data_IF_284233672722
#
_entry.id   IF_284233672722
#
_cell.length_a   1.000
_cell.length_b   1.000
_cell.length_c   1.000
_cell.angle_alpha   90.00
_cell.angle_beta   90.00
_cell.angle_gamma   90.00
#
_symmetry.space_group_name_H-M   'P 1'
#
loop_
_entity.id
_entity.type
_entity.pdbx_description
1 polymer ?
#
# COMPACT_ATOMS: atom_id res chain seq x y z
N UNK A 1 10.87 -8.60 15.04
CA UNK A 1 9.92 -9.29 15.09
C UNK A 1 8.84 -8.19 14.72
N UNK A 2 7.75 -8.77 13.45
CA UNK A 2 6.84 -7.72 13.13
C UNK A 2 5.94 -7.82 13.75
N UNK A 3 5.84 -8.14 15.03
CA UNK A 3 4.66 -7.98 16.29
C UNK A 3 4.93 -8.48 17.34
N UNK A 4 4.22 -8.47 18.27
CA UNK A 4 4.09 -9.01 19.51
C UNK A 4 2.75 -9.65 20.45
N UNK A 5 2.65 -10.63 20.71
CA UNK A 5 1.40 -11.27 21.01
C UNK A 5 0.69 -10.17 21.92
N UNK A 6 0.98 -9.42 22.80
CA UNK A 6 -0.36 -8.80 23.46
C UNK A 6 -0.37 -7.41 22.29
N UNK A 7 -0.32 -6.90 20.95
CA UNK A 7 -0.46 -6.28 20.21
C UNK A 7 -1.63 -6.82 19.48
N UNK A 8 -2.62 -6.08 19.05
CA UNK A 8 -3.48 -6.17 17.73
C UNK A 8 -2.89 -6.74 16.45
N UNK A 9 -3.47 -7.78 15.57
CA UNK A 9 -3.54 -8.12 14.54
C UNK A 9 -4.59 -7.06 13.81
N UNK A 10 -3.91 -6.02 12.57
CA UNK A 10 -5.08 -5.18 12.04
C UNK A 10 -5.47 -5.68 10.66
N UNK A 11 -6.35 -6.19 10.15
CA UNK A 11 -6.46 -6.44 8.74
C UNK A 11 -7.59 -5.48 7.77
N UNK A 12 -7.19 -5.59 6.54
CA UNK A 12 -7.65 -4.33 5.44
C UNK A 12 -8.58 -5.17 4.85
N UNK A 13 -10.10 -4.65 4.30
CA UNK A 13 -10.47 -5.30 3.29
C UNK A 13 -10.38 -5.13 2.08
N UNK A 14 -10.70 -5.75 1.00
CA UNK A 14 -10.53 -4.91 -0.60
C UNK A 14 -12.12 -4.16 -0.40
N UNK A 15 -12.30 -3.69 0.21
CA UNK A 15 -13.91 -2.07 0.49
C UNK A 15 -12.68 -1.20 0.93
N UNK A 16 -11.50 -1.06 1.84
CA UNK A 16 -11.12 -0.36 2.31
C UNK A 16 -11.59 -0.70 4.07
N UNK A 17 -11.85 -1.13 4.46
CA UNK A 17 -12.74 -1.62 5.71
C UNK A 17 -11.08 -2.11 6.70
N UNK A 18 -10.98 -1.52 7.70
CA UNK A 18 -10.20 -2.25 8.78
C UNK A 18 -10.95 -2.49 9.70
N UNK A 19 -10.24 -3.61 10.46
CA UNK A 19 -10.78 -4.44 11.64
C UNK A 19 -9.28 -4.67 12.46
N UNK A 20 -9.44 -4.79 14.05
CA UNK A 20 -8.35 -5.59 14.42
C UNK A 20 -8.80 -6.65 15.58
N UNK A 21 -7.81 -7.91 15.75
CA UNK A 21 -8.17 -8.98 16.54
C UNK A 21 -6.83 -8.71 17.52
N UNK A 22 -7.18 -9.19 18.98
CA UNK A 22 -5.96 -9.35 19.38
C UNK A 22 -4.75 -10.90 19.53
N UNK A 23 -3.63 -10.71 18.83
CA UNK A 23 -3.07 -11.43 18.43
C UNK A 23 -3.30 -12.80 19.35
N UNK A 24 -2.75 -12.95 20.41
CA UNK A 24 -2.86 -13.47 21.32
C UNK A 24 -4.18 -14.39 21.43
N UNK A 25 -5.12 -14.39 20.70
CA UNK A 25 -6.43 -14.72 20.63
C UNK A 25 -6.28 -15.39 19.07
N UNK A 26 -6.27 -15.05 18.07
CA UNK A 26 -5.85 -16.15 16.92
C UNK A 26 -5.07 -17.64 17.70
N UNK A 27 -6.04 -18.56 16.41
CA UNK A 27 -5.24 -19.83 16.79
C UNK A 27 -3.73 -20.25 16.50
N UNK A 28 -3.60 -21.82 17.25
CA UNK A 28 -1.98 -21.50 16.96
C UNK A 28 -1.70 -22.21 15.41
N UNK A 29 -0.47 -22.33 14.90
CA UNK A 29 0.14 -22.30 13.44
C UNK A 29 0.06 -24.26 13.71
N UNK A 30 -0.33 -25.37 14.92
CA UNK A 30 -0.35 -26.29 14.27
C UNK A 30 -1.62 -27.26 14.12
N UNK A 31 -2.57 -26.43 14.09
CA UNK A 31 -4.24 -26.57 13.26
C UNK A 31 -3.97 -25.92 11.55
N UNK A 32 -5.47 -25.90 11.50
CA UNK A 32 -5.54 -25.67 10.18
C UNK A 32 -6.51 -24.25 10.25
N UNK A 33 -6.24 -23.21 11.69
CA UNK A 33 -6.68 -21.63 11.75
C UNK A 33 -8.16 -22.15 11.81
N UNK A 34 -8.73 -21.06 11.82
CA UNK A 34 -9.94 -20.26 11.40
C UNK A 34 -10.68 -19.43 10.78
N UNK A 35 -11.47 -19.42 10.01
CA UNK A 35 -11.38 -18.38 9.16
C UNK A 35 -12.06 -16.73 9.76
N UNK A 36 -11.34 -15.90 8.84
CA UNK A 36 -11.68 -13.97 9.97
C UNK A 36 -13.26 -13.97 9.96
N UNK A 37 -13.93 -14.64 8.88
CA UNK A 37 -15.85 -14.24 8.73
C UNK A 37 -16.53 -14.44 10.18
N UNK A 38 -15.31 -15.47 10.87
CA UNK A 38 -15.76 -16.14 12.33
C UNK A 38 -16.09 -15.41 13.29
N UNK A 39 -15.00 -14.15 13.32
CA UNK A 39 -14.39 -12.92 14.41
C UNK A 39 -15.14 -11.58 13.94
N UNK A 40 -15.26 -11.46 12.84
CA UNK A 40 -15.86 -10.25 12.16
C UNK A 40 -16.53 -9.98 11.00
N UNK A 41 -17.25 -8.99 10.20
CA UNK A 41 -18.27 -9.37 10.24
C UNK A 41 -17.94 -8.02 8.36
N UNK A 42 -16.81 -8.61 7.59
CA UNK A 42 -16.84 -8.08 6.64
C UNK A 42 -18.06 -7.97 5.29
N UNK A 43 -18.41 -6.82 4.66
CA UNK A 43 -19.02 -6.64 3.51
C UNK A 43 -19.05 -7.67 2.61
N UNK A 44 -20.79 -8.49 2.33
CA UNK A 44 -20.64 -9.65 1.64
C UNK A 44 -19.85 -9.34 -0.12
N UNK A 45 -18.60 -10.82 0.07
CA UNK A 45 -17.74 -10.52 -0.93
C UNK A 45 -16.87 -10.14 -0.99
N UNK A 46 -16.36 -9.19 0.23
CA UNK A 46 -14.91 -8.82 0.52
C UNK A 46 -13.91 -9.70 0.81
N UNK A 47 -12.78 -9.46 0.94
CA UNK A 47 -11.81 -10.65 1.12
C UNK A 47 -10.87 -9.60 2.04
N UNK A 48 -9.92 -10.25 2.80
CA UNK A 48 -8.99 -9.55 3.54
C UNK A 48 -7.65 -9.62 2.90
N UNK A 49 -7.26 -8.33 2.59
CA UNK A 49 -6.48 -8.14 1.38
C UNK A 49 -4.47 -7.59 1.89
N UNK A 50 -5.25 -7.11 3.14
CA UNK A 50 -3.55 -6.77 4.16
C UNK A 50 -4.12 -6.96 5.38
N UNK A 51 -2.81 -7.47 6.33
CA UNK A 51 -2.78 -7.55 7.40
C UNK A 51 -1.37 -6.54 8.31
N UNK A 52 -1.32 -6.33 9.29
CA UNK A 52 -0.82 -5.01 9.61
C UNK A 52 -0.47 -5.51 11.10
N UNK A 53 0.50 -5.58 11.96
CA UNK A 53 0.71 -5.49 13.48
C UNK A 53 2.11 -4.91 13.91
N UNK A 54 2.33 -4.48 15.23
CA UNK A 54 2.52 -3.85 15.38
C UNK A 54 2.56 -2.49 16.40
N UNK A 55 3.38 -1.43 16.83
CA UNK A 55 2.93 -0.16 17.57
C UNK A 55 2.25 0.34 17.44
N UNK A 56 1.35 1.29 18.53
CA UNK A 56 0.28 2.07 17.45
C UNK A 56 0.41 3.68 17.55
N UNK A 57 2.10 3.64 17.29
CA UNK A 57 2.69 4.86 16.82
C UNK A 57 3.22 4.63 15.25
N UNK A 58 3.58 3.47 14.85
CA UNK A 58 3.98 3.18 13.44
C UNK A 58 3.36 4.12 12.62
N UNK A 59 3.71 4.26 11.58
CA UNK A 59 3.23 4.99 10.13
C UNK A 59 3.68 3.95 8.82
N UNK A 60 2.83 4.20 8.28
CA UNK A 60 2.15 3.41 7.06
C UNK A 60 2.07 3.93 5.82
N UNK A 61 2.73 3.89 4.92
CA UNK A 61 2.12 4.72 3.66
C UNK A 61 1.05 3.53 3.29
N UNK A 62 -0.55 4.32 3.25
CA UNK A 62 -1.91 3.68 3.15
C UNK A 62 -2.10 3.92 1.59
N UNK A 63 -2.04 3.65 0.77
CA UNK A 63 -2.21 3.78 -1.00
C UNK A 63 -4.05 3.02 -1.50
N UNK A 64 -4.15 3.55 -2.49
CA UNK A 64 -5.15 2.45 -3.49
C UNK A 64 -4.48 2.44 -4.98
N UNK A 65 -4.98 1.63 -5.69
CA UNK A 65 -4.38 1.73 -6.97
C UNK A 65 -5.02 2.53 -8.04
N UNK A 66 -5.53 3.04 -7.19
CA UNK A 66 -5.90 4.49 -8.27
C UNK A 66 -5.27 5.38 -8.11
N UNK A 67 -3.95 5.30 -7.21
CA UNK A 67 -3.04 6.44 -7.19
C UNK A 67 -3.23 7.50 -6.33
N UNK A 68 -3.92 7.22 -5.30
CA UNK A 68 -4.29 8.27 -4.07
C UNK A 68 -3.95 7.38 -2.88
N UNK A 69 -3.33 8.12 -1.90
CA UNK A 69 -3.50 7.45 -0.53
C UNK A 69 -2.59 8.81 0.55
N UNK A 70 -2.10 8.21 1.84
CA UNK A 70 -1.73 8.98 2.86
C UNK A 70 -0.79 8.31 3.61
N UNK A 71 -0.34 8.89 4.74
CA UNK A 71 0.89 8.31 5.96
C UNK A 71 -0.89 8.20 7.08
N UNK A 72 -0.87 7.11 7.13
CA UNK A 72 -1.39 6.75 8.33
C UNK A 72 -0.43 5.94 9.69
N UNK A 73 -1.13 6.43 10.88
CA UNK A 73 -0.73 5.56 11.82
C UNK A 73 -1.44 4.22 12.21
N UNK A 74 -0.71 2.94 12.91
CA UNK A 74 -1.27 1.63 13.04
C UNK A 74 -2.19 1.93 14.29
N UNK A 75 -2.69 2.47 15.16
CA UNK A 75 -3.56 2.98 16.05
C UNK A 75 -4.98 3.26 15.12
N UNK A 76 -4.79 4.67 14.02
CA UNK A 76 -6.09 4.57 12.97
C UNK A 76 -6.36 3.66 12.43
N UNK A 77 -6.11 2.52 12.14
CA UNK A 77 -6.81 1.56 11.59
C UNK A 77 -7.40 0.51 13.39
N UNK A 78 -7.37 1.02 14.19
CA UNK A 78 -7.93 0.01 15.11
C UNK A 78 -9.11 0.38 15.40
N UNK A 79 -9.91 -1.01 15.44
CA UNK A 79 -11.57 -0.99 15.79
C UNK A 79 -11.89 -2.13 16.85
N UNK A 80 -12.49 -1.88 17.75
CA UNK A 80 -13.57 -2.83 18.76
C UNK A 80 -14.22 -3.27 17.84
N UNK A 81 -15.02 -2.55 16.34
CA UNK A 81 -16.18 -3.01 15.54
C UNK A 81 -16.54 -4.41 15.30
N UNK A 82 -16.91 -5.07 15.17
CA UNK A 82 -17.04 -6.32 14.33
C UNK A 82 -17.17 -6.05 12.91
N UNK A 83 -17.73 -5.26 12.30
CA UNK A 83 -18.20 -4.83 10.81
C UNK A 83 -16.83 -3.96 10.61
N UNK A 84 -15.73 -3.56 11.44
CA UNK A 84 -14.11 -3.06 11.03
C UNK A 84 -14.99 -1.32 10.95
N UNK A 85 -14.00 -0.76 10.62
CA UNK A 85 -14.59 0.75 10.30
C UNK A 85 -13.87 1.26 8.48
N UNK A 86 -14.44 2.45 8.28
CA UNK A 86 -13.95 2.79 6.65
C UNK A 86 -12.24 3.14 6.87
N UNK A 87 -11.14 2.82 7.02
CA UNK A 87 -10.07 3.27 6.70
C UNK A 87 -9.27 4.15 5.51
N UNK A 88 -9.50 3.44 4.49
CA UNK A 88 -9.11 3.53 3.15
C UNK A 88 -9.93 3.71 2.13
N UNK A 89 -10.72 4.79 1.57
CA UNK A 89 -12.06 4.56 0.36
C UNK A 89 -11.38 5.11 -0.83
N UNK A 90 -11.85 3.97 -1.68
CA UNK A 90 -11.25 3.25 -3.03
C UNK A 90 -12.42 4.48 -3.58
N UNK A 91 -11.75 5.05 -5.09
CA UNK A 91 -12.28 5.58 -6.43
C UNK A 91 -13.06 4.45 -6.89
N UNK A 92 -13.62 4.86 -7.78
CA UNK A 92 -13.97 3.53 -8.64
C UNK A 92 -13.41 2.55 -9.34
N UNK A 93 -13.70 1.42 -9.03
CA UNK A 93 -12.72 0.27 -9.74
C UNK A 93 -11.09 0.45 -8.94
N UNK A 94 -11.09 0.95 -8.24
CA UNK A 94 -9.95 1.11 -7.27
C UNK A 94 -9.27 -0.35 -6.31
N UNK A 95 -8.61 -0.53 -5.87
CA UNK A 95 -8.41 -1.62 -4.70
C UNK A 95 -7.26 -1.24 -4.13
N UNK A 96 -7.18 -1.66 -2.77
CA UNK A 96 -6.53 -1.21 -2.26
C UNK A 96 -5.22 -2.54 -1.91
N UNK A 97 -4.11 -1.58 -2.14
CA UNK A 97 -2.40 -2.23 -2.34
C UNK A 97 -1.74 -2.43 -0.56
N UNK A 98 -0.82 -3.36 -0.46
CA UNK A 98 -0.22 -3.37 0.55
C UNK A 98 0.10 -2.29 1.18
N UNK A 99 -0.30 -1.92 2.67
CA UNK A 99 0.07 -0.56 2.78
C UNK A 99 1.72 -1.12 3.84
N UNK A 100 2.36 0.08 3.42
CA UNK A 100 4.24 -0.10 3.30
C UNK A 100 4.99 0.65 4.80
N UNK A 101 5.46 0.15 5.73
CA UNK A 101 6.05 0.67 7.08
C UNK A 101 6.97 1.97 6.61
N UNK A 102 6.54 3.29 6.94
CA UNK A 102 7.32 4.13 6.90
C UNK A 102 8.24 4.23 8.14
N UNK A 103 9.64 4.50 8.37
CA UNK A 103 10.35 4.36 9.27
C UNK A 103 11.24 5.58 9.48
N UNK A 104 11.28 6.09 8.13
CA UNK A 104 11.90 7.32 8.49
C UNK A 104 11.70 8.34 7.18
N UNK A 105 10.62 9.38 7.53
CA UNK A 105 9.48 9.85 6.49
C UNK A 105 10.77 11.18 6.43
N UNK A 106 11.48 11.37 7.09
CA UNK A 106 12.82 12.56 6.24
C UNK A 106 12.85 12.44 5.20
N UNK A 107 13.92 10.82 5.64
CA UNK A 107 15.10 10.61 4.60
C UNK A 107 14.20 9.28 3.89
N UNK A 108 13.28 9.03 3.25
CA UNK A 108 12.72 8.30 2.57
C UNK A 108 11.67 8.86 2.10
N UNK A 109 11.77 8.11 0.83
CA UNK A 109 10.95 8.56 -0.79
C UNK A 109 9.81 7.47 -0.78
N UNK A 110 8.72 7.94 -1.46
CA UNK A 110 7.39 7.25 -1.98
C UNK A 110 7.74 7.03 -3.71
N UNK A 111 7.87 6.07 -3.89
CA UNK A 111 7.90 5.41 -5.39
C UNK A 111 6.26 4.53 -5.64
N UNK A 112 5.42 5.41 -6.81
CA UNK A 112 4.79 4.42 -7.45
C UNK A 112 4.97 4.10 -8.94
N UNK A 113 4.22 2.91 -9.14
CA UNK A 113 4.51 2.47 -10.70
C UNK A 113 3.18 2.00 -11.24
N UNK A 114 3.09 2.32 -12.37
CA UNK A 114 1.42 1.79 -12.91
C UNK A 114 2.18 0.74 -14.08
N UNK A 115 1.04 0.16 -14.26
CA UNK A 115 0.80 -0.89 -15.00
C UNK A 115 1.51 -1.09 -16.49
N UNK A 116 1.67 0.64 -17.02
CA UNK A 116 1.97 0.66 -18.24
C UNK A 116 3.34 1.86 -18.22
N UNK A 117 3.81 1.12 -17.16
CA UNK A 117 5.25 1.76 -16.74
C UNK A 117 6.09 3.17 -16.74
N UNK A 118 4.79 3.79 -15.77
CA UNK A 118 5.15 4.98 -15.50
C UNK A 118 5.21 4.98 -13.88
N UNK A 119 6.35 5.78 -13.53
CA UNK A 119 6.97 6.07 -12.70
C UNK A 119 6.92 7.29 -11.61
N UNK A 120 6.74 7.19 -10.70
CA UNK A 120 7.41 8.86 -9.60
C UNK A 120 7.85 8.34 -8.50
N UNK A 121 8.83 9.32 -8.20
CA UNK A 121 9.49 9.02 -6.88
C UNK A 121 9.27 10.57 -6.53
N UNK A 122 9.26 10.86 -5.06
CA UNK A 122 8.93 12.08 -4.05
C UNK A 122 9.58 11.81 -2.61
N UNK A 123 9.67 12.20 -1.80
CA UNK A 123 9.91 12.62 -0.85
C UNK A 123 8.74 11.86 0.11
N UNK A 124 9.02 11.71 0.97
CA UNK A 124 7.83 11.07 2.28
C UNK A 124 6.92 12.72 2.50
N UNK A 125 7.92 13.05 3.15
CA UNK A 125 7.09 14.41 3.55
C UNK A 125 6.40 14.97 2.74
N UNK A 126 6.00 15.01 1.97
CA UNK A 126 4.91 15.62 0.60
C UNK A 126 3.63 15.08 0.97
N UNK A 127 3.72 13.74 1.38
CA UNK A 127 2.70 12.74 1.52
C UNK A 127 1.74 13.55 2.82
N UNK A 128 0.64 13.85 2.95
CA UNK A 128 -0.08 14.27 4.68
C UNK A 128 -0.56 13.05 5.43
N UNK A 129 -0.18 12.77 6.62
CA UNK A 129 -0.62 12.31 7.91
C UNK A 129 -2.30 12.60 7.72
N UNK A 130 -2.83 11.16 7.70
CA UNK A 130 -4.74 11.20 7.36
C UNK A 130 -5.36 9.62 8.90
N UNK A 131 -5.80 10.37 9.46
CA UNK A 131 -6.95 8.66 10.40
C UNK A 131 -7.38 8.11 9.28
N UNK A 132 -7.96 9.06 8.11
CA UNK A 132 -8.37 7.89 7.11
C UNK A 132 -8.67 8.76 5.87
N UNK A 133 -9.62 7.94 4.76
CA UNK A 133 -10.17 8.79 3.94
C UNK A 133 -9.95 8.12 2.50
N UNK A 134 -9.80 8.86 1.38
CA UNK A 134 -9.24 8.33 -0.04
C UNK A 134 -8.12 8.70 -0.17
N UNK A 135 -7.71 9.81 0.68
CA UNK A 135 -5.77 10.55 0.66
C UNK A 135 -5.79 11.23 -0.53
N UNK A 136 -4.19 11.73 -0.63
CA UNK A 136 -4.27 12.90 -1.54
C UNK A 136 -3.52 12.01 -2.59
N UNK A 137 -3.75 12.73 -3.38
CA UNK A 137 -2.76 11.96 -5.46
C UNK A 137 -1.71 11.99 -4.87
N UNK A 138 -0.90 10.57 -5.06
CA UNK A 138 0.36 10.14 -5.04
C UNK A 138 0.73 10.15 -6.46
N UNK A 139 0.12 9.68 -7.74
CA UNK A 139 0.62 9.58 -9.06
C UNK A 139 -0.71 9.85 -10.17
N UNK A 140 -0.85 10.96 -11.16
CA UNK A 140 -1.84 11.06 -11.70
C UNK A 140 -2.32 10.56 -12.91
N UNK A 141 -3.65 9.32 -12.62
CA UNK A 141 -4.11 8.63 -13.22
C UNK A 141 -5.76 8.63 -13.94
N UNK A 142 -5.91 9.23 -15.13
CA UNK A 142 -7.35 9.41 -15.08
C UNK A 142 -8.51 8.06 -14.59
N UNK A 143 -9.26 9.04 -14.09
CA UNK A 143 -10.21 8.22 -13.07
C UNK A 143 -11.11 6.75 -14.25
N UNK A 144 -11.69 7.44 -15.23
CA UNK A 144 -12.05 6.27 -16.32
C UNK A 144 -11.53 5.21 -17.05
N UNK A 145 -10.02 5.35 -16.66
CA UNK A 145 -8.66 4.24 -16.83
C UNK A 145 -9.03 3.74 -15.92
N UNK A 146 -8.80 4.29 -14.78
CA UNK A 146 -8.87 3.14 -13.06
C UNK A 146 -10.20 2.84 -13.69
N UNK A 147 -11.11 3.04 -13.54
CA UNK A 147 -12.67 2.50 -13.38
C UNK A 147 -12.73 1.35 -14.74
N UNK A 148 -12.04 1.19 -15.51
CA UNK A 148 -12.43 0.37 -16.67
C UNK A 148 -10.77 -0.58 -16.95
N UNK A 149 -9.93 0.14 -15.74
CA UNK A 149 -9.18 -1.26 -15.19
C UNK A 149 -7.79 -0.81 -16.39
N UNK A 150 -7.73 -0.36 -17.37
CA UNK A 150 -6.92 0.38 -18.60
C UNK A 150 -6.01 0.76 -17.91
N UNK A 151 -5.74 1.20 -16.98
CA UNK A 151 -4.17 2.06 -16.00
C UNK A 151 -4.76 1.62 -14.64
N UNK A 152 -3.65 1.23 -14.00
CA UNK A 152 -4.08 1.53 -12.23
C UNK A 152 -2.53 1.28 -11.71
N UNK A 153 -2.23 1.71 -10.32
CA UNK A 153 -0.97 2.01 -9.66
C UNK A 153 -0.42 0.17 -9.59
N UNK A 154 0.36 -0.67 -10.06
CA UNK A 154 1.04 -1.96 -9.69
C UNK A 154 1.02 -2.32 -8.42
N UNK A 155 1.83 -1.61 -7.81
CA UNK A 155 2.50 -1.30 -6.41
C UNK A 155 2.98 0.14 -6.08
N UNK A 156 3.04 0.32 -4.57
CA UNK A 156 3.73 1.49 -4.06
C UNK A 156 4.74 1.03 -3.64
N UNK A 157 5.99 1.75 -3.09
CA UNK A 157 6.97 1.10 -2.18
C UNK A 157 7.43 2.45 -1.45
N UNK A 158 8.15 2.15 -0.40
CA UNK A 158 8.86 3.37 0.41
C UNK A 158 10.24 2.76 0.70
N UNK A 159 11.12 3.41 0.26
CA UNK A 159 12.46 3.27 0.32
C UNK A 159 13.71 4.42 0.50
N UNK A 160 14.59 4.05 0.47
CA UNK A 160 15.57 4.98 1.25
C UNK A 160 16.92 5.15 0.03
N UNK A 161 17.92 5.83 0.41
CA UNK A 161 18.65 5.86 -0.82
C UNK A 161 19.97 4.41 -0.90
N UNK A 162 19.92 3.85 0.39
CA UNK A 162 20.58 2.38 0.13
C UNK A 162 19.85 1.34 -0.65
N UNK A 163 18.60 1.38 -0.99
CA UNK A 163 17.73 0.16 -1.61
C UNK A 163 17.97 0.50 -3.07
N UNK A 164 17.40 -0.59 -3.76
CA UNK A 164 17.50 -0.56 -4.77
C UNK A 164 15.83 -1.24 -5.25
N UNK A 165 15.47 -0.63 -5.94
CA UNK A 165 13.81 -1.15 -6.51
C UNK A 165 14.30 -2.07 -7.98
N UNK A 166 14.08 -3.33 -7.91
CA UNK A 166 13.40 -4.07 -9.08
C UNK A 166 12.06 -4.10 -9.57
N UNK A 167 12.01 -3.86 -10.54
CA UNK A 167 11.03 -3.91 -11.35
C UNK A 167 10.56 -5.20 -12.47
N UNK A 168 9.45 -5.60 -12.56
CA UNK A 168 9.31 -7.21 -13.49
C UNK A 168 8.22 -6.36 -14.47
N UNK A 169 8.79 -7.14 -15.29
CA UNK A 169 8.26 -7.04 -16.73
C UNK A 169 8.11 -8.67 -17.27
N UNK A 170 7.00 -8.85 -17.38
CA UNK A 170 6.48 -10.55 -17.71
C UNK A 170 8.24 -11.48 -17.16
N UNK A 171 8.66 -11.86 -17.75
CA UNK A 171 10.10 -12.79 -17.60
C UNK A 171 11.25 -11.83 -17.06
N UNK A 172 11.41 -10.30 -17.42
CA UNK A 172 12.15 -9.88 -17.48
C UNK A 172 11.63 -9.02 -16.14
N UNK A 173 13.45 -8.22 -15.72
CA UNK A 173 13.51 -7.72 -14.59
C UNK A 173 15.08 -6.55 -14.72
N UNK A 174 14.33 -5.38 -13.92
CA UNK A 174 15.48 -4.63 -13.69
C UNK A 174 15.65 -3.93 -12.46
N UNK A 175 17.04 -3.86 -12.10
CA UNK A 175 17.26 -3.15 -10.71
C UNK A 175 17.67 -1.82 -11.11
N UNK A 176 16.79 -0.86 -10.10
CA UNK A 176 17.73 0.72 -10.03
C UNK A 176 17.62 1.20 -9.34
N UNK A 177 19.34 1.78 -8.71
CA UNK A 177 19.71 1.82 -8.03
C UNK A 177 19.08 3.36 -7.53
N UNK A 178 19.40 4.23 -6.22
CA UNK A 178 18.71 5.59 -6.14
C UNK A 178 19.26 6.48 -7.11
N UNK A 179 20.38 6.28 -7.26
CA UNK A 179 20.80 7.42 -9.08
C UNK A 179 20.20 6.93 -10.07
N UNK A 180 19.95 5.81 -10.34
CA UNK A 180 18.81 5.65 -11.54
C UNK A 180 17.11 6.29 -11.13
N UNK A 181 16.54 6.34 -9.70
CA UNK A 181 15.69 6.47 -9.29
C UNK A 181 15.27 7.94 -9.28
N UNK A 182 16.44 8.74 -8.97
CA UNK A 182 16.48 10.34 -9.34
C UNK A 182 16.37 10.69 -10.41
N UNK A 183 16.27 10.40 -11.75
CA UNK A 183 15.80 10.01 -13.02
C UNK A 183 13.84 10.39 -12.91
N UNK A 184 13.48 9.68 -11.97
CA UNK A 184 11.50 10.17 -11.39
C UNK A 184 11.64 10.30 -10.52
N UNK A 185 12.15 11.57 -9.87
CA UNK A 185 12.33 12.05 -8.60
C UNK A 185 11.28 13.58 -9.58
N UNK A 186 10.18 13.78 -8.98
CA UNK A 186 9.34 14.85 -9.04
C UNK A 186 8.09 15.40 -8.30
N UNK A 187 7.69 16.47 -8.61
CA UNK A 187 6.38 16.58 -7.41
C UNK A 187 5.47 15.83 -7.64
N UNK A 188 4.36 15.55 -6.42
CA UNK A 188 3.72 14.53 -6.05
C UNK A 188 2.80 15.13 -6.78
N UNK A 189 2.16 13.79 -7.28
CA UNK A 189 0.56 13.76 -8.42
C UNK A 189 0.72 14.20 -9.60
N UNK A 190 1.99 14.48 -9.96
CA UNK A 190 2.52 14.08 -11.12
C UNK A 190 2.01 12.91 -12.62
N UNK A 191 2.25 12.97 -13.70
CA UNK A 191 2.00 11.76 -14.02
C UNK A 191 3.06 10.41 -14.16
N UNK A 192 4.05 11.09 -13.48
CA UNK A 192 5.35 10.20 -14.00
C UNK A 192 6.29 9.81 -15.14
N UNK A 193 7.38 9.79 -14.60
CA UNK A 193 8.34 9.47 -16.23
C UNK A 193 7.98 8.13 -16.73
N UNK A 194 8.08 7.59 -17.67
CA UNK A 194 8.33 6.25 -18.49
C UNK A 194 9.10 5.83 -18.09
N UNK A 195 9.00 4.38 -17.76
CA UNK A 195 10.23 3.15 -17.43
C UNK A 195 10.81 3.48 -18.91
N UNK A 196 12.34 2.31 -18.66
CA UNK A 196 12.61 2.22 -20.35
C UNK A 196 12.29 1.21 -21.05
N UNK A 197 12.15 1.54 -22.25
CA UNK A 197 11.15 0.44 -23.43
C UNK A 197 12.27 -0.95 -22.75
N UNK A 198 10.89 -1.98 -23.36
CA UNK A 198 10.42 -3.20 -22.31
C UNK A 198 10.34 -3.60 -20.93
N UNK A 199 10.13 -2.37 -20.26
CA UNK A 199 9.74 -2.52 -18.97
C UNK A 199 8.27 -1.45 -18.41
N UNK A 200 7.35 -1.37 -19.79
CA UNK A 200 6.24 -0.54 -19.70
C UNK A 200 5.13 -1.67 -19.74
N UNK A 201 5.18 -2.91 -19.25
CA UNK A 201 4.16 -4.06 -18.80
C UNK A 201 4.66 -4.20 -17.84
N UNK A 202 4.70 -3.92 -16.55
CA UNK A 202 5.07 -4.15 -14.90
C UNK A 202 3.79 -4.71 -15.12
N UNK A 203 4.66 -5.97 -13.95
CA UNK A 203 3.92 -6.80 -13.41
C UNK A 203 4.17 -6.84 -11.88
N UNK A 204 5.11 -6.79 -10.94
CA UNK A 204 5.31 -6.20 -10.25
C UNK A 204 6.35 -5.23 -9.69
N UNK A 205 6.81 -4.88 -8.35
CA UNK A 205 8.21 -4.15 -8.06
C UNK A 205 8.44 -4.58 -6.46
N UNK A 206 9.33 -4.43 -6.48
CA UNK A 206 10.11 -5.08 -4.79
C UNK A 206 11.26 -3.91 -4.66
N UNK A 207 11.78 -3.98 -3.46
CA UNK A 207 12.64 -2.96 -2.80
C UNK A 207 13.86 -4.18 -2.30
N UNK A 208 14.94 -4.18 -2.44
CA UNK A 208 16.15 -4.79 -2.48
C UNK A 208 16.94 -4.45 -1.58
#
# INVERSE_FOLDING_TARGET
ALGKSNQNAIFIDSTGRSYALPAHTLPSARGQGEPLSARLSPPSGATFDAVLMGSDHQRYLVTSDAGYGFIGKLADAVTRNKNGKAFINLPKGGRVLQPKPVTDAESQYVVAVTNEGRMLMFPVAELPELAKGKGNKIISIPGARVESREEFVVDTVVLGQDNQLKIYAGKRHIGLKFADLEHYLGERGRRGNKLPRGFQKVDAIEVV
#
